data_IF_656152921567
#
_entry.id   IF_656152921567
#
_cell.length_a   1.000
_cell.length_b   1.000
_cell.length_c   1.000
_cell.angle_alpha   90.00
_cell.angle_beta   90.00
_cell.angle_gamma   90.00
#
_symmetry.space_group_name_H-M   'P 1'
#
loop_
_entity.id
_entity.type
_entity.pdbx_description
1 polymer ?
#
# COMPACT_ATOMS: atom_id res chain seq x y z
N UNK A 1 1.35 -4.96 -0.08
CA UNK A 1 -0.03 -6.18 -0.12
C UNK A 1 -0.88 -5.01 -1.24
N UNK A 2 -1.42 -3.70 -0.52
CA UNK A 2 -1.70 -3.07 -1.69
C UNK A 2 -1.48 -2.94 -3.02
N UNK A 3 -0.20 -2.75 -3.24
CA UNK A 3 0.48 -2.46 -4.89
C UNK A 3 0.08 -3.82 -5.51
N UNK A 4 0.46 -4.98 -4.38
CA UNK A 4 -0.08 -6.00 -5.33
C UNK A 4 -1.11 -6.54 -5.82
N UNK A 5 -2.19 -6.20 -4.89
CA UNK A 5 -3.57 -5.95 -5.65
C UNK A 5 -3.75 -5.33 -6.39
N UNK A 6 -3.20 -3.76 -6.53
CA UNK A 6 -3.27 -2.58 -7.74
C UNK A 6 -2.79 -3.81 -9.01
N UNK A 7 -1.47 -4.28 -8.82
CA UNK A 7 -1.12 -4.66 -10.09
C UNK A 7 -2.00 -6.13 -10.73
N UNK A 8 -3.04 -6.92 -9.72
CA UNK A 8 -4.00 -7.29 -10.23
C UNK A 8 -5.27 -6.91 -10.35
N UNK A 9 -5.40 -6.33 -10.40
CA UNK A 9 -6.91 -5.26 -10.07
C UNK A 9 -7.03 -3.71 -9.67
N UNK A 10 -6.14 -2.68 -10.64
CA UNK A 10 -6.06 -1.52 -10.43
C UNK A 10 -7.46 -0.96 -9.17
N UNK A 11 -8.91 -1.22 -9.57
CA UNK A 11 -9.83 -0.88 -9.34
C UNK A 11 -9.83 -1.28 -7.39
N UNK A 12 -9.46 -2.37 -7.22
CA UNK A 12 -9.10 -2.30 -5.51
C UNK A 12 -8.09 -1.98 -4.34
N UNK A 13 -7.07 -1.52 -5.58
CA UNK A 13 -6.17 -0.89 -4.35
C UNK A 13 -6.86 0.01 -3.09
N UNK A 14 -7.85 1.01 -3.52
CA UNK A 14 -7.74 1.48 -2.52
C UNK A 14 -9.33 1.05 -1.10
N UNK A 15 -9.97 -0.33 -2.12
CA UNK A 15 -11.03 -0.31 -0.96
C UNK A 15 -10.11 -1.56 -0.30
N UNK A 16 -8.75 -2.17 -0.70
CA UNK A 16 -8.02 -3.06 0.11
C UNK A 16 -6.91 -2.12 0.78
N UNK A 17 -6.74 -1.13 0.65
CA UNK A 17 -6.08 -0.41 1.63
C UNK A 17 -7.50 0.07 3.17
N UNK A 18 -8.55 0.23 2.52
CA UNK A 18 -9.07 0.87 3.58
C UNK A 18 -8.94 -0.57 4.57
N UNK A 19 -9.24 -2.14 3.99
CA UNK A 19 -9.72 -2.88 4.51
C UNK A 19 -8.22 -3.13 5.49
N UNK A 20 -7.25 -3.15 5.28
CA UNK A 20 -5.95 -2.89 5.94
C UNK A 20 -5.87 -1.70 6.95
N UNK A 21 -6.36 -1.02 6.74
CA UNK A 21 -5.55 0.22 7.71
C UNK A 21 -6.97 0.08 9.55
N UNK A 22 -8.23 -0.53 8.62
CA UNK A 22 -9.08 -1.64 9.50
C UNK A 22 -8.89 -2.05 10.11
N UNK A 23 -7.78 -2.79 10.01
CA UNK A 23 -6.56 -4.27 10.46
C UNK A 23 -5.55 -3.80 10.99
N UNK A 24 -5.06 -2.55 10.92
CA UNK A 24 -3.64 -2.09 10.89
C UNK A 24 -3.10 -2.63 12.17
N UNK A 25 -3.86 -2.87 13.31
CA UNK A 25 -3.09 -3.09 14.85
C UNK A 25 -2.67 -4.17 14.09
N UNK A 26 -3.09 -5.53 14.05
CA UNK A 26 -2.55 -6.79 13.64
C UNK A 26 -1.18 -6.55 12.86
N UNK A 27 -0.75 -5.51 12.86
CA UNK A 27 0.64 -5.64 11.47
C UNK A 27 1.50 -4.47 12.29
N UNK A 28 1.06 -3.35 13.42
CA UNK A 28 1.99 -3.27 14.08
C UNK A 28 3.42 -3.85 14.98
N UNK A 29 3.83 -3.47 15.37
CA UNK A 29 5.68 -3.79 15.93
C UNK A 29 5.23 -4.84 16.61
N UNK A 30 4.63 -4.50 17.86
CA UNK A 30 4.07 -5.81 19.00
C UNK A 30 3.19 -6.74 18.39
N UNK A 31 2.69 -6.86 17.16
CA UNK A 31 1.70 -7.48 16.89
C UNK A 31 2.41 -8.90 15.90
N UNK A 32 3.63 -8.17 15.42
CA UNK A 32 4.54 -9.27 14.31
C UNK A 32 5.91 -9.35 14.67
N UNK A 33 6.04 -9.24 15.73
CA UNK A 33 7.40 -9.49 16.42
C UNK A 33 8.16 -10.70 16.39
N UNK A 34 6.99 -11.64 16.55
CA UNK A 34 7.47 -13.24 16.65
C UNK A 34 7.29 -13.87 14.96
N UNK A 35 7.07 -12.84 13.99
CA UNK A 35 6.26 -13.07 12.89
C UNK A 35 7.62 -13.49 11.75
N UNK A 36 7.18 -14.33 11.14
CA UNK A 36 8.40 -14.11 9.96
C UNK A 36 7.81 -13.27 8.52
N UNK A 37 8.53 -12.74 7.45
CA UNK A 37 8.05 -12.09 6.44
C UNK A 37 6.62 -13.05 5.83
N UNK A 38 7.25 -13.97 5.68
CA UNK A 38 5.84 -14.99 4.70
C UNK A 38 5.12 -15.11 5.34
N UNK A 39 4.95 -15.03 7.37
CA UNK A 39 3.79 -15.38 7.85
C UNK A 39 2.88 -13.81 7.51
N UNK A 40 3.59 -12.82 7.70
CA UNK A 40 2.61 -11.48 7.44
C UNK A 40 2.55 -11.75 5.92
N UNK A 41 3.03 -11.94 4.78
CA UNK A 41 2.56 -12.09 3.74
C UNK A 41 1.01 -13.13 3.59
N UNK A 42 0.73 -14.06 4.43
CA UNK A 42 -0.24 -14.74 4.26
C UNK A 42 -1.45 -14.10 4.78
N UNK A 43 -0.78 -13.41 6.39
CA UNK A 43 -2.08 -12.85 6.35
C UNK A 43 -2.25 -11.41 5.76
N UNK A 44 -1.94 -10.77 5.22
CA UNK A 44 -2.04 -9.66 3.90
C UNK A 44 -3.12 -10.07 3.06
N UNK A 45 -2.54 -11.28 2.81
CA UNK A 45 -3.46 -11.90 1.57
C UNK A 45 -4.95 -12.52 2.01
N UNK A 46 -4.78 -12.90 2.86
CA UNK A 46 -6.11 -13.51 3.66
C UNK A 46 -7.25 -12.08 4.23
N UNK A 47 -6.58 -11.15 3.75
CA UNK A 47 -7.98 -9.91 3.58
C UNK A 47 -8.43 -9.86 1.97
N UNK A 48 -7.79 -10.27 1.52
CA UNK A 48 -8.67 -9.90 0.14
C UNK A 48 -10.20 -10.99 -0.03
N UNK A 49 -10.61 -11.83 0.57
CA UNK A 49 -11.50 -12.42 0.07
C UNK A 49 -13.13 -12.10 0.93
N UNK A 50 -12.53 -11.53 1.75
CA UNK A 50 -13.68 -11.34 2.93
C UNK A 50 -14.43 -9.60 2.92
N UNK A 51 -13.57 -9.08 1.88
CA UNK A 51 -13.67 -7.46 2.23
C UNK A 51 -13.67 -6.73 1.10
N UNK A 52 -14.05 -7.54 -0.34
CA UNK A 52 -14.23 -7.13 -1.64
C UNK A 52 -15.19 -7.54 -2.61
N UNK A 53 -15.91 -6.98 -3.44
CA UNK A 53 -17.03 -7.50 -4.60
C UNK A 53 -15.98 -8.48 -5.05
N UNK A 54 -16.69 -9.74 -5.29
CA UNK A 54 -15.79 -11.02 -6.09
C UNK A 54 -15.42 -10.38 -7.54
N UNK A 55 -14.18 -9.96 -7.31
CA UNK A 55 -13.31 -10.05 -8.39
C UNK A 55 -12.76 -11.18 -8.63
N UNK A 56 -13.04 -12.11 -10.11
CA UNK A 56 -12.67 -13.05 -10.43
C UNK A 56 -11.16 -13.84 -10.68
N UNK A 57 -10.62 -12.31 -10.75
CA UNK A 57 -9.15 -12.22 -10.96
C UNK A 57 -8.04 -11.89 -9.83
N UNK A 58 -8.86 -11.45 -8.79
CA UNK A 58 -8.33 -11.07 -7.44
C UNK A 58 -8.59 -11.90 -6.69
N UNK A 59 -7.35 -13.39 -6.19
CA UNK A 59 -7.20 -14.12 -5.69
C UNK A 59 -6.14 -14.03 -4.34
N UNK A 60 -6.11 -14.92 -3.55
CA UNK A 60 -5.04 -14.63 -2.47
C UNK A 60 -3.79 -15.05 -2.95
N UNK A 61 -3.76 -16.49 -4.19
CA UNK A 61 -2.68 -17.03 -4.68
C UNK A 61 -2.38 -16.18 -5.88
N UNK A 62 -2.41 -15.49 -6.28
CA UNK A 62 -2.19 -14.56 -7.32
C UNK A 62 -1.38 -13.28 -6.84
N UNK A 63 -2.13 -12.82 -5.44
CA UNK A 63 -1.33 -11.61 -5.00
C UNK A 63 -0.19 -11.99 -4.12
N UNK A 64 -0.01 -13.44 -3.37
CA UNK A 64 0.96 -14.15 -2.62
C UNK A 64 1.74 -14.26 -3.95
N UNK A 65 1.73 -15.26 -4.84
CA UNK A 65 3.02 -14.68 -5.76
C UNK A 65 3.24 -13.65 -6.28
N UNK A 66 3.18 -12.62 -6.10
CA UNK A 66 3.72 -11.13 -6.23
C UNK A 66 4.37 -10.75 -4.97
N UNK A 67 3.71 -11.10 -3.86
CA UNK A 67 4.74 -10.85 -2.43
C UNK A 67 5.84 -11.24 -2.12
N UNK A 68 5.68 -12.90 -2.29
CA UNK A 68 6.63 -14.17 -1.95
C UNK A 68 8.01 -13.85 -2.53
N UNK A 69 8.94 -13.91 -1.65
CA UNK A 69 10.43 -14.06 -1.71
C UNK A 69 10.77 -15.74 -1.59
N UNK A 70 10.99 -16.20 -2.41
CA UNK A 70 11.90 -17.67 -2.29
C UNK A 70 13.20 -17.88 -1.28
N UNK A 71 13.16 -18.45 -0.87
CA UNK A 71 14.54 -18.69 0.19
C UNK A 71 15.56 -19.10 -0.78
N UNK A 72 16.80 -18.90 -0.87
CA UNK A 72 17.89 -19.00 -1.59
C UNK A 72 18.24 -20.44 -1.20
N UNK A 73 18.76 -21.13 -1.65
CA UNK A 73 19.36 -22.69 -1.23
C UNK A 73 21.04 -22.27 -0.80
N UNK A 74 21.37 -21.57 -1.04
CA UNK A 74 23.10 -21.12 -0.80
C UNK A 74 22.80 -19.57 -0.57
N UNK A 75 23.78 -19.24 1.00
CA UNK A 75 23.14 -18.05 1.46
C UNK A 75 24.11 -17.47 0.65
N UNK A 76 25.31 -17.53 -0.05
CA UNK A 76 26.37 -17.09 -0.56
C UNK A 76 25.59 -16.31 -2.02
N UNK A 77 24.42 -16.84 -2.38
CA UNK A 77 23.56 -16.61 -3.63
C UNK A 77 22.26 -14.95 -2.96
N UNK A 78 22.63 -14.99 -1.73
CA UNK A 78 21.33 -14.26 -1.69
C UNK A 78 21.30 -12.82 -2.14
N UNK A 79 20.90 -12.07 -2.65
CA UNK A 79 20.76 -11.19 -3.09
C UNK A 79 19.51 -9.99 -2.39
N UNK A 80 18.96 -8.54 -2.65
CA UNK A 80 18.26 -7.72 -2.17
C UNK A 80 17.42 -6.78 -3.32
N UNK A 81 16.69 -8.02 -4.15
CA UNK A 81 15.73 -7.99 -5.17
C UNK A 81 14.64 -7.97 -4.53
N UNK A 82 14.39 -8.05 -4.05
CA UNK A 82 12.50 -8.15 -2.98
C UNK A 82 12.11 -9.15 -4.00
N UNK A 83 10.31 -8.48 -4.04
CA UNK A 83 9.20 -9.44 -4.40
C UNK A 83 9.23 -8.84 -5.66
N UNK A 84 8.05 -8.90 -6.32
CA UNK A 84 7.70 -8.35 -7.73
C UNK A 84 6.65 -6.83 -7.71
N UNK A 85 6.84 -6.53 -6.07
CA UNK A 85 5.98 -5.22 -6.51
C UNK A 85 7.19 -4.30 -5.72
N UNK A 86 8.36 -4.86 -5.96
CA UNK A 86 9.56 -3.70 -4.82
C UNK A 86 9.62 -2.74 -5.84
N UNK A 87 10.37 -2.63 -7.55
CA UNK A 87 10.15 -1.44 -8.06
C UNK A 87 9.03 -0.33 -8.18
N UNK A 88 7.92 -0.81 -8.27
CA UNK A 88 6.75 0.16 -7.90
C UNK A 88 6.86 0.73 -6.70
N UNK A 89 7.36 0.19 -5.42
CA UNK A 89 7.22 0.20 -4.14
C UNK A 89 8.42 1.66 -4.15
N UNK A 90 9.73 1.88 -4.84
CA UNK A 90 10.87 2.08 -4.84
C UNK A 90 10.25 3.69 -6.13
N UNK A 91 9.84 3.42 -6.54
CA UNK A 91 8.92 4.78 -7.46
C UNK A 91 8.37 5.52 -6.74
N UNK A 92 7.57 4.99 -5.55
CA UNK A 92 6.67 6.15 -4.80
C UNK A 92 7.05 6.77 -3.66
N UNK A 93 8.61 5.96 -3.55
CA UNK A 93 9.64 6.50 -3.00
C UNK A 93 10.33 7.55 -3.16
N UNK A 94 10.51 7.03 -4.46
CA UNK A 94 11.44 8.33 -5.16
C UNK A 94 10.40 9.37 -5.18
N UNK A 95 9.38 9.32 -5.83
CA UNK A 95 8.06 10.47 -5.53
C UNK A 95 8.02 11.24 -4.15
N UNK A 96 8.08 10.59 -3.08
CA UNK A 96 8.03 11.17 -1.97
C UNK A 96 9.25 11.78 -1.34
N UNK A 97 10.50 11.09 -1.81
CA UNK A 97 11.35 12.30 -1.60
C UNK A 97 11.88 12.76 -2.14
N UNK A 98 11.46 13.03 -3.69
CA UNK A 98 11.95 14.14 -4.61
C UNK A 98 10.96 15.33 -4.32
N UNK A 99 9.48 15.21 -3.64
CA UNK A 99 9.00 16.43 -3.04
C UNK A 99 9.38 17.29 -2.26
N UNK A 100 10.13 15.73 -1.04
CA UNK A 100 10.69 16.28 0.44
C UNK A 100 9.62 15.80 1.19
N UNK A 101 8.83 14.41 0.92
CA UNK A 101 7.92 14.40 1.58
C UNK A 101 8.56 13.59 3.10
N UNK A 102 8.10 14.01 4.59
CA UNK A 102 8.91 13.46 5.82
C UNK A 102 7.64 13.19 6.51
N UNK A 103 6.92 13.44 6.76
CA UNK A 103 5.84 13.28 7.85
C UNK A 103 4.62 12.30 6.83
N UNK A 104 3.80 11.84 7.23
CA UNK A 104 2.41 11.34 6.74
C UNK A 104 1.82 11.35 7.64
N UNK A 105 0.17 12.00 7.23
CA UNK A 105 -0.13 12.01 5.80
C UNK A 105 0.64 13.87 5.51
N UNK A 106 0.85 13.68 4.10
CA UNK A 106 1.61 14.56 3.55
C UNK A 106 0.49 14.62 2.05
N UNK A 107 -0.22 15.74 1.60
CA UNK A 107 -0.95 15.76 0.54
C UNK A 107 -0.17 16.59 -0.73
N UNK A 108 -0.26 16.38 -1.88
CA UNK A 108 0.22 17.36 -3.06
C UNK A 108 -1.09 17.71 -4.11
N UNK A 109 -1.00 18.57 -4.39
CA UNK A 109 -1.29 19.04 -5.78
C UNK A 109 -0.55 19.67 -6.93
N UNK A 110 -1.02 19.46 -8.19
CA UNK A 110 0.14 19.34 -9.30
C UNK A 110 1.50 19.54 -8.70
N UNK A 111 1.52 18.59 -8.02
CA UNK A 111 2.95 18.40 -7.89
C UNK A 111 3.81 19.64 -6.71
N UNK A 112 3.19 20.15 -5.45
CA UNK A 112 3.02 20.86 -4.81
C UNK A 112 2.68 20.75 -3.52
N UNK A 113 3.55 20.79 -2.71
CA UNK A 113 3.28 20.52 -0.75
C UNK A 113 2.31 20.93 -0.78
N UNK A 114 1.03 20.49 -0.19
CA UNK A 114 -0.47 21.13 0.26
C UNK A 114 -0.16 21.03 1.68
N UNK A 115 0.37 22.27 2.17
CA UNK A 115 0.12 22.31 3.55
C UNK A 115 -1.12 22.53 4.50
N UNK A 116 -2.25 22.86 3.93
CA UNK A 116 -3.51 23.22 4.31
C UNK A 116 -4.16 21.85 4.57
N UNK A 117 -3.79 20.65 4.29
CA UNK A 117 -4.70 19.57 4.29
C UNK A 117 -4.55 18.92 5.63
N UNK A 118 -5.12 18.83 6.03
CA UNK A 118 -4.90 17.74 7.54
C UNK A 118 -5.65 16.32 7.39
N UNK A 119 -4.58 15.94 8.32
CA UNK A 119 -5.30 14.19 8.58
C UNK A 119 -7.12 13.84 8.93
N UNK A 120 -7.24 14.99 9.42
CA UNK A 120 -8.98 14.96 10.06
C UNK A 120 -9.91 15.61 9.51
N UNK A 121 -9.59 16.18 8.20
CA UNK A 121 -10.25 16.43 7.03
C UNK A 121 -11.64 15.37 6.74
N UNK A 122 -12.63 16.04 7.15
CA UNK A 122 -13.76 15.53 6.20
C UNK A 122 -14.14 15.31 5.13
N UNK A 123 -15.14 14.67 4.23
CA UNK A 123 -15.22 14.59 2.84
C UNK A 123 -15.64 15.99 2.50
N UNK A 124 -16.28 16.93 3.06
CA UNK A 124 -16.95 18.36 2.33
C UNK A 124 -15.62 18.86 2.88
N UNK A 125 -14.64 19.11 4.00
CA UNK A 125 -13.60 19.52 3.86
C UNK A 125 -12.82 19.31 2.73
N UNK A 126 -12.37 18.41 1.75
CA UNK A 126 -12.16 17.47 0.81
C UNK A 126 -13.02 18.38 -0.59
N UNK A 127 -14.01 18.68 -0.60
CA UNK A 127 -15.25 19.28 -1.73
C UNK A 127 -14.56 20.47 -1.76
N UNK A 128 -14.73 21.47 -0.66
CA UNK A 128 -14.43 22.49 -0.76
C UNK A 128 -13.27 23.14 -1.52
N UNK A 129 -12.17 22.54 -0.99
CA UNK A 129 -10.89 22.00 -1.91
C UNK A 129 -10.90 22.14 -2.77
N UNK A 130 -11.18 20.81 -3.19
CA UNK A 130 -11.10 20.54 -4.68
C UNK A 130 -11.63 21.68 -5.69
N UNK A 131 -13.40 22.20 -4.94
CA UNK A 131 -13.74 22.97 -5.98
C UNK A 131 -13.13 24.23 -5.83
N UNK A 132 -12.27 24.96 -4.87
CA UNK A 132 -11.33 25.84 -4.81
C UNK A 132 -10.10 25.92 -5.83
N UNK A 133 -9.58 24.95 -6.08
CA UNK A 133 -8.40 24.61 -6.67
C UNK A 133 -9.08 24.37 -8.52
N UNK A 134 -9.81 24.08 -8.72
CA UNK A 134 -11.07 23.83 -10.08
C UNK A 134 -11.52 25.30 -10.69
N UNK A 135 -11.68 25.90 -9.97
CA UNK A 135 -12.39 27.37 -10.37
C UNK A 135 -11.46 28.26 -10.47
N UNK A 136 -9.73 28.02 -10.96
CA UNK A 136 -9.10 28.61 -11.90
C UNK A 136 -9.11 28.95 -13.49
#
# INVERSE_FOLDING_TARGET
>A
AALAVEKVDPTQFARYSNVLFTQQKRFFDEAVVDKTRSDIYNELVSLIPTSLEPSTILTEEGVFCLLHIPPVQDPNQSTNTGNKVTNDLKYFIKLGRQNGIHVSPTAVWDGVVENSISSGWTLDDWKKFVRSKLQG
#
